data_IF_350624064832
#
_entry.id   IF_350624064832
#
_cell.length_a   1.000
_cell.length_b   1.000
_cell.length_c   1.000
_cell.angle_alpha   90.00
_cell.angle_beta   90.00
_cell.angle_gamma   90.00
#
_symmetry.space_group_name_H-M   'P 1'
#
loop_
_entity.id
_entity.type
_entity.pdbx_description
1 polymer ?
#
# COMPACT_ATOMS: atom_id res chain seq x y z
N UNK A 1 -4.54 -10.63 -13.89
CA UNK A 1 -3.81 -8.97 -14.19
C UNK A 1 -3.88 -8.53 -13.03
N UNK A 2 -2.42 -9.08 -12.48
CA UNK A 2 -2.16 -8.35 -10.92
C UNK A 2 -1.70 -6.90 -11.66
N UNK A 3 -2.60 -5.58 -11.69
CA UNK A 3 -2.67 -4.09 -12.10
C UNK A 3 -1.51 -3.50 -11.09
N UNK A 4 -0.74 -3.66 -10.61
CA UNK A 4 0.24 -2.40 -9.72
C UNK A 4 0.13 -1.27 -11.25
N UNK A 5 -0.91 -0.95 -10.86
CA UNK A 5 -1.54 0.49 -11.69
C UNK A 5 -0.29 1.79 -10.86
N UNK A 6 0.80 1.79 -11.37
CA UNK A 6 1.46 3.32 -11.19
C UNK A 6 -0.12 4.38 -11.31
N UNK A 7 -1.39 4.40 -10.61
CA UNK A 7 -1.67 5.68 -10.75
C UNK A 7 -1.07 6.66 -11.13
N UNK A 8 -1.31 7.33 -12.26
CA UNK A 8 -1.06 9.09 -12.49
C UNK A 8 -1.84 9.87 -11.47
N UNK A 9 -1.09 9.85 -11.09
CA UNK A 9 -1.01 11.49 -10.25
C UNK A 9 -1.50 12.35 -11.23
N UNK A 10 -3.21 12.25 -11.92
CA UNK A 10 -3.91 13.19 -12.48
C UNK A 10 -4.69 14.23 -11.40
N UNK A 11 -3.66 15.18 -10.64
CA UNK A 11 -4.37 16.10 -10.34
C UNK A 11 -5.52 16.73 -11.27
N UNK A 12 -6.75 17.29 -10.45
CA UNK A 12 -7.52 17.67 -11.32
C UNK A 12 -6.84 18.77 -12.07
N UNK A 13 -7.70 18.85 -13.51
CA UNK A 13 -7.11 19.87 -14.42
C UNK A 13 -7.28 21.30 -14.24
N UNK A 14 -6.78 21.75 -13.26
CA UNK A 14 -6.43 23.02 -14.31
C UNK A 14 -5.93 22.77 -15.01
N UNK A 15 -5.74 23.50 -16.04
CA UNK A 15 -4.79 23.22 -17.80
C UNK A 15 -3.30 23.43 -17.39
N UNK A 16 -3.16 22.23 -17.00
CA UNK A 16 -1.18 22.22 -16.20
C UNK A 16 -0.50 21.82 -18.13
N UNK A 17 0.28 23.16 -17.98
CA UNK A 17 0.68 23.56 -19.01
C UNK A 17 1.47 22.35 -19.97
N UNK A 18 1.65 22.01 -21.35
CA UNK A 18 2.12 21.24 -22.04
C UNK A 18 3.84 20.83 -22.12
N UNK A 19 3.84 21.10 -20.76
CA UNK A 19 5.53 21.39 -20.19
C UNK A 19 6.34 19.86 -19.52
N UNK A 20 5.34 18.92 -19.34
CA UNK A 20 5.30 17.71 -18.36
C UNK A 20 6.88 17.12 -18.95
N UNK A 21 7.97 17.39 -18.82
CA UNK A 21 9.23 16.73 -19.31
C UNK A 21 9.52 15.16 -19.14
N UNK A 22 8.63 14.39 -18.91
CA UNK A 22 8.57 13.23 -18.70
C UNK A 22 8.03 12.33 -20.10
N UNK A 23 8.83 11.46 -19.92
CA UNK A 23 8.17 10.10 -20.77
C UNK A 23 7.79 8.94 -20.33
N UNK A 24 6.77 7.93 -20.25
CA UNK A 24 5.94 6.84 -19.55
C UNK A 24 5.44 5.62 -20.64
N UNK A 25 6.04 4.63 -20.12
CA UNK A 25 5.32 3.28 -20.75
C UNK A 25 4.85 2.38 -20.12
N UNK A 26 4.04 1.75 -20.60
CA UNK A 26 3.05 0.76 -19.70
C UNK A 26 3.73 -0.38 -20.06
N UNK A 27 3.80 -1.05 -19.23
CA UNK A 27 4.26 -2.83 -19.65
C UNK A 27 3.98 -3.53 -18.56
N UNK A 28 3.81 -5.02 -18.87
CA UNK A 28 3.27 -6.28 -17.96
C UNK A 28 4.22 -6.98 -18.00
N UNK A 29 4.92 -7.84 -16.80
CA UNK A 29 5.51 -8.75 -16.66
C UNK A 29 5.02 -9.83 -16.29
N UNK A 30 5.24 -10.90 -16.66
CA UNK A 30 5.03 -12.34 -15.76
C UNK A 30 5.88 -12.89 -15.01
N UNK A 31 5.33 -12.93 -14.01
CA UNK A 31 6.43 -13.19 -12.46
C UNK A 31 5.62 -14.46 -12.13
N UNK A 32 6.56 -15.46 -11.31
CA UNK A 32 6.10 -16.70 -10.76
C UNK A 32 6.72 -16.32 -9.63
N UNK A 33 6.21 -16.37 -8.40
CA UNK A 33 6.29 -16.00 -7.25
C UNK A 33 5.89 -17.63 -6.42
N UNK A 34 6.30 -17.97 -4.70
CA UNK A 34 6.39 -18.97 -4.07
C UNK A 34 5.79 -18.74 -2.78
N UNK A 35 4.68 -18.89 -2.31
CA UNK A 35 4.36 -18.10 -0.70
C UNK A 35 3.69 -18.84 0.02
N UNK A 36 3.41 -18.95 1.72
CA UNK A 36 3.05 -19.58 2.38
C UNK A 36 2.02 -19.10 2.57
N UNK A 37 0.48 -19.09 1.98
CA UNK A 37 -0.30 -18.70 2.27
C UNK A 37 -1.25 -18.87 3.50
N UNK A 38 -1.96 -18.59 3.93
CA UNK A 38 -3.45 -19.03 4.88
C UNK A 38 -4.62 -19.51 4.15
N UNK A 39 -5.00 -20.58 4.63
CA UNK A 39 -6.34 -20.99 3.89
C UNK A 39 -7.44 -20.93 5.06
N UNK A 40 -8.66 -19.84 4.19
CA UNK A 40 -9.84 -19.33 4.60
C UNK A 40 -10.60 -21.01 5.02
N UNK A 41 -10.96 -21.07 6.29
CA UNK A 41 -11.62 -22.02 6.86
C UNK A 41 -12.59 -21.49 7.32
N UNK A 42 -13.61 -20.90 6.64
CA UNK A 42 -14.98 -20.77 7.21
C UNK A 42 -15.55 -20.39 5.54
N UNK A 43 -16.96 -20.88 5.86
CA UNK A 43 -17.78 -20.92 4.36
C UNK A 43 -17.67 -19.31 3.95
N UNK A 44 -17.56 -19.52 2.88
CA UNK A 44 -17.30 -17.99 1.44
C UNK A 44 -18.77 -17.37 1.97
N UNK A 45 -18.71 -16.14 1.91
CA UNK A 45 -20.01 -15.36 2.07
C UNK A 45 -20.65 -15.04 1.27
N UNK A 46 -22.51 -15.78 1.33
CA UNK A 46 -23.32 -15.81 0.76
C UNK A 46 -24.00 -14.20 0.62
N UNK A 47 -24.02 -13.19 1.52
CA UNK A 47 -24.45 -12.47 1.95
C UNK A 47 -23.68 -11.43 2.97
N UNK A 48 -24.18 -10.41 3.00
CA UNK A 48 -23.38 -8.82 4.25
C UNK A 48 -24.20 -9.47 5.73
N UNK A 49 -24.89 -10.54 5.59
CA UNK A 49 -25.09 -10.60 7.19
C UNK A 49 -23.87 -11.40 7.41
N UNK A 50 -22.91 -12.25 6.82
CA UNK A 50 -22.19 -13.36 6.89
C UNK A 50 -20.79 -12.29 7.51
N UNK A 51 -20.33 -11.30 6.77
CA UNK A 51 -19.61 -9.98 6.67
C UNK A 51 -20.00 -9.16 8.51
N UNK A 52 -21.18 -9.11 8.35
CA UNK A 52 -21.42 -8.21 10.07
C UNK A 52 -21.52 -9.49 10.75
N UNK A 53 -21.91 -10.50 10.81
CA UNK A 53 -21.07 -11.62 11.81
C UNK A 53 -19.59 -11.81 11.72
N UNK A 54 -18.72 -11.98 10.82
CA UNK A 54 -17.07 -12.43 10.91
C UNK A 54 -16.49 -10.48 11.67
N UNK A 55 -17.58 -9.52 11.21
CA UNK A 55 -17.15 -8.59 11.89
C UNK A 55 -17.19 -8.48 13.36
N UNK A 56 -18.04 -8.71 14.00
CA UNK A 56 -18.86 -9.06 15.42
C UNK A 56 -17.62 -9.89 16.05
N UNK A 57 -17.66 -10.88 15.13
CA UNK A 57 -16.79 -11.92 16.11
C UNK A 57 -15.37 -11.66 16.05
N UNK A 58 -14.67 -11.11 15.01
CA UNK A 58 -13.63 -9.94 15.42
C UNK A 58 -13.06 -9.17 16.58
N UNK A 59 -14.53 -8.14 16.55
CA UNK A 59 -14.46 -7.53 17.48
C UNK A 59 -14.73 -8.07 18.82
N UNK A 60 -14.62 -8.78 19.39
CA UNK A 60 -15.22 -9.53 20.16
C UNK A 60 -13.98 -9.43 21.49
N UNK A 61 -14.23 -8.67 22.83
CA UNK A 61 -13.23 -9.17 23.59
C UNK A 61 -12.61 -10.18 23.66
N UNK A 62 -12.96 -11.21 23.62
CA UNK A 62 -12.44 -12.73 23.86
C UNK A 62 -11.56 -13.46 22.26
N UNK A 63 -12.07 -12.49 21.29
CA UNK A 63 -11.64 -12.79 19.72
C UNK A 63 -10.46 -14.11 19.99
N UNK A 64 -9.45 -13.86 20.47
CA UNK A 64 -8.01 -14.28 20.48
C UNK A 64 -8.74 -16.14 20.74
N UNK A 65 -9.50 -16.55 21.37
CA UNK A 65 -9.94 -17.57 21.45
C UNK A 65 -10.78 -18.04 21.07
N UNK A 66 -12.62 -17.58 20.85
CA UNK A 66 -13.21 -17.87 20.32
C UNK A 66 -13.73 -17.56 18.71
N UNK A 67 -12.45 -17.15 17.75
CA UNK A 67 -12.51 -16.69 16.71
C UNK A 67 -10.81 -17.24 15.85
N UNK A 68 -11.54 -18.30 15.01
CA UNK A 68 -10.67 -18.84 13.90
C UNK A 68 -11.08 -18.62 12.46
N UNK A 69 -10.78 -17.79 11.75
CA UNK A 69 -11.06 -18.05 10.16
C UNK A 69 -9.97 -18.66 9.87
N UNK A 70 -9.09 -18.99 9.90
CA UNK A 70 -7.70 -19.67 9.31
C UNK A 70 -8.06 -21.18 9.89
N UNK A 71 -7.61 -22.08 9.12
CA UNK A 71 -7.64 -23.16 8.77
C UNK A 71 -5.94 -24.42 8.68
N UNK A 72 -5.52 -23.41 8.56
CA UNK A 72 -3.99 -23.39 7.90
C UNK A 72 -3.26 -22.81 7.24
N UNK A 73 -1.80 -23.41 6.82
CA UNK A 73 -1.29 -22.55 5.77
C UNK A 73 -0.66 -23.71 4.73
N UNK A 74 -0.86 -23.00 3.54
CA UNK A 74 0.24 -23.97 2.36
C UNK A 74 0.69 -23.49 1.92
N UNK A 75 1.92 -24.47 1.03
CA UNK A 75 2.77 -24.03 0.24
C UNK A 75 2.10 -23.63 -1.49
N UNK A 76 2.41 -22.07 -2.00
CA UNK A 76 1.13 -22.38 -3.29
C UNK A 76 2.45 -21.61 -4.18
N UNK A 77 2.39 -21.90 -5.62
CA UNK A 77 3.42 -21.17 -6.94
C UNK A 77 2.28 -20.56 -7.44
N UNK A 78 1.86 -19.11 -7.21
CA UNK A 78 1.20 -18.50 -8.05
C UNK A 78 1.95 -17.91 -9.14
N UNK A 79 0.99 -17.89 -10.53
CA UNK A 79 1.91 -17.28 -11.90
C UNK A 79 1.05 -15.61 -12.22
N UNK A 80 1.52 -14.76 -12.08
CA UNK A 80 0.98 -13.49 -12.32
C UNK A 80 1.16 -12.45 -13.63
N UNK A 81 0.55 -11.82 -13.81
CA UNK A 81 1.32 -10.79 -14.96
C UNK A 81 1.05 -9.30 -13.89
N UNK A 82 2.13 -9.02 -13.97
CA UNK A 82 2.18 -7.63 -13.12
C UNK A 82 2.02 -6.41 -14.25
N UNK A 83 1.56 -5.18 -14.42
CA UNK A 83 1.22 -4.37 -15.14
C UNK A 83 1.96 -3.32 -14.14
N UNK A 84 2.36 -2.16 -14.81
CA UNK A 84 3.05 -1.05 -14.20
C UNK A 84 3.43 0.04 -15.61
N UNK A 85 3.45 1.19 -15.00
CA UNK A 85 4.06 2.31 -15.38
C UNK A 85 5.16 3.09 -15.56
N UNK A 86 6.61 2.87 -16.28
CA UNK A 86 7.50 3.34 -15.85
C UNK A 86 7.58 4.51 -16.60
N UNK A 87 7.95 5.53 -16.10
CA UNK A 87 8.16 7.04 -17.05
C UNK A 87 9.51 7.40 -16.13
N UNK A 88 10.25 8.08 -17.11
CA UNK A 88 11.78 9.07 -17.23
C UNK A 88 11.58 10.26 -18.15
N UNK A 89 12.19 11.30 -17.35
CA UNK A 89 12.61 12.47 -17.66
C UNK A 89 13.07 12.27 -19.26
N UNK A 90 12.43 13.36 -20.02
CA UNK A 90 13.04 13.21 -21.48
C UNK A 90 14.41 13.80 -22.01
N UNK A 91 15.32 14.22 -21.10
CA UNK A 91 16.68 14.30 -21.00
C UNK A 91 17.43 12.91 -20.45
N UNK A 92 16.84 11.94 -20.20
CA UNK A 92 17.21 10.16 -20.02
C UNK A 92 17.22 10.19 -18.68
N UNK A 93 17.02 8.76 -17.87
CA UNK A 93 16.67 8.29 -16.43
C UNK A 93 17.67 8.94 -15.73
N UNK A 94 17.28 9.22 -14.69
CA UNK A 94 18.38 9.30 -13.46
C UNK A 94 19.07 8.14 -12.87
N UNK A 95 20.21 8.67 -11.87
CA UNK A 95 20.54 7.40 -11.80
C UNK A 95 20.14 6.70 -10.23
N UNK A 96 18.98 7.03 -9.90
CA UNK A 96 18.29 6.38 -9.01
C UNK A 96 16.38 6.16 -9.63
N UNK A 97 15.93 5.09 -9.08
CA UNK A 97 14.73 4.70 -9.70
C UNK A 97 14.19 4.60 -8.25
N UNK A 98 12.62 5.07 -8.46
CA UNK A 98 11.72 5.17 -7.29
C UNK A 98 10.68 4.19 -7.80
N UNK A 99 10.55 3.48 -7.09
CA UNK A 99 9.16 2.08 -7.09
C UNK A 99 8.41 2.83 -5.94
N UNK A 100 7.22 3.00 -7.06
CA UNK A 100 5.95 3.88 -6.20
C UNK A 100 4.72 2.72 -5.99
N UNK A 101 4.57 2.28 -4.72
CA UNK A 101 3.80 1.31 -4.38
C UNK A 101 2.29 2.30 -3.55
N UNK A 102 1.05 1.82 -3.79
CA UNK A 102 0.00 2.48 -3.10
C UNK A 102 -0.59 1.57 -2.55
N UNK A 103 -1.63 1.70 -1.71
CA UNK A 103 -2.09 1.13 -0.37
C UNK A 103 -3.62 0.38 -0.88
N UNK A 104 -3.67 -0.40 -1.98
CA UNK A 104 -4.94 -1.19 -2.54
C UNK A 104 -4.75 -1.94 -3.77
N UNK A 105 -5.14 -2.61 -3.37
CA UNK A 105 -4.88 -4.28 -4.61
C UNK A 105 -6.14 -4.01 -5.60
N UNK A 106 -5.37 -4.38 -6.74
CA UNK A 106 -5.98 -4.14 -8.25
C UNK A 106 -6.02 -5.40 -8.91
N UNK A 107 -5.81 -6.60 -8.75
CA UNK A 107 -6.27 -7.78 -9.90
C UNK A 107 -7.59 -8.41 -9.20
N UNK A 108 -8.19 -8.72 -10.29
CA UNK A 108 -9.32 -8.75 -10.81
C UNK A 108 -9.56 -10.47 -11.34
N UNK A 109 -8.29 -11.06 -11.19
CA UNK A 109 -8.48 -12.06 -11.26
C UNK A 109 -8.04 -12.95 -10.11
N UNK A 110 -7.74 -12.37 -8.91
CA UNK A 110 -7.27 -13.56 -7.83
C UNK A 110 -8.20 -13.03 -6.73
N UNK A 111 -9.03 -14.40 -5.93
CA UNK A 111 -9.76 -14.67 -5.20
C UNK A 111 -9.76 -13.60 -4.14
N UNK A 112 -10.62 -13.02 -3.49
CA UNK A 112 -10.68 -12.41 -2.16
C UNK A 112 -10.58 -13.07 -0.94
N UNK A 113 -10.66 -14.17 -0.81
CA UNK A 113 -10.12 -15.78 -0.58
C UNK A 113 -8.47 -16.24 -0.77
N UNK A 114 -7.78 -15.92 -1.30
CA UNK A 114 -6.45 -15.95 -1.69
C UNK A 114 -5.51 -14.74 -1.90
N UNK A 115 -6.13 -13.84 -1.77
CA UNK A 115 -5.61 -12.06 -1.93
C UNK A 115 -5.04 -12.22 -0.50
N UNK A 116 -3.34 -12.08 -0.55
CA UNK A 116 -2.88 -12.05 0.93
C UNK A 116 -1.20 -11.30 0.48
N UNK A 117 -0.69 -10.43 1.95
CA UNK A 117 0.53 -9.72 2.05
C UNK A 117 1.55 -10.39 1.54
N UNK A 118 1.48 -11.89 1.59
CA UNK A 118 2.32 -12.55 1.46
C UNK A 118 2.66 -12.56 -0.03
N UNK A 119 1.54 -12.67 -1.14
CA UNK A 119 2.23 -12.66 -1.68
C UNK A 119 2.78 -11.17 -2.47
N UNK A 120 1.74 -10.02 -1.93
CA UNK A 120 2.25 -8.90 -2.23
C UNK A 120 3.80 -8.74 -2.28
N UNK A 121 4.15 -9.10 -0.84
CA UNK A 121 5.71 -9.09 -0.80
C UNK A 121 7.02 -9.73 -1.64
N UNK A 122 5.97 -10.99 -2.61
CA UNK A 122 7.10 -11.92 -2.86
C UNK A 122 7.46 -11.13 -4.39
N UNK A 123 5.87 -10.39 -4.95
CA UNK A 123 5.48 -9.88 -6.02
C UNK A 123 6.07 -8.42 -5.91
N UNK A 124 6.44 -7.61 -4.95
CA UNK A 124 7.68 -6.51 -5.07
C UNK A 124 8.57 -6.82 -4.87
N UNK A 125 9.81 -7.79 -4.08
CA UNK A 125 10.70 -8.87 -4.43
C UNK A 125 11.01 -8.79 -5.92
N UNK A 126 10.01 -9.48 -6.60
CA UNK A 126 10.58 -9.60 -8.14
C UNK A 126 10.47 -8.58 -8.80
N UNK A 127 9.39 -7.67 -8.51
CA UNK A 127 9.84 -6.43 -8.77
C UNK A 127 10.74 -5.51 -9.38
N UNK A 128 11.54 -5.43 -7.84
CA UNK A 128 12.53 -4.98 -7.57
C UNK A 128 13.85 -5.34 -8.37
N UNK A 129 13.79 -7.10 -8.14
CA UNK A 129 14.93 -7.47 -9.08
C UNK A 129 14.55 -7.39 -10.62
N UNK A 130 13.19 -7.41 -10.93
CA UNK A 130 13.42 -7.53 -12.53
C UNK A 130 13.50 -5.63 -13.14
N UNK A 131 13.70 -4.59 -11.77
CA UNK A 131 14.14 -3.31 -12.17
C UNK A 131 15.81 -3.46 -11.76
N UNK A 132 16.40 -3.80 -10.84
CA UNK A 132 17.51 -4.30 -10.60
C UNK A 132 18.35 -4.90 -12.04
N UNK A 133 18.11 -5.97 -12.82
CA UNK A 133 18.42 -6.15 -13.91
C UNK A 133 18.29 -5.14 -14.94
N UNK A 134 17.71 -4.12 -15.14
CA UNK A 134 17.97 -3.56 -16.15
C UNK A 134 16.73 -3.87 -17.13
N UNK A 135 15.73 -4.64 -16.80
CA UNK A 135 14.43 -5.28 -18.00
C UNK A 135 13.47 -4.66 -17.72
N UNK A 136 12.99 -3.25 -17.17
CA UNK A 136 11.95 -2.16 -17.53
C UNK A 136 12.07 -1.72 -18.37
N UNK A 137 10.95 -1.84 -19.58
CA UNK A 137 10.91 -0.92 -20.93
C UNK A 137 11.04 0.23 -20.93
N UNK A 138 11.63 1.01 -21.68
CA UNK A 138 12.07 2.33 -21.90
C UNK A 138 10.89 3.41 -22.67
N UNK A 139 10.42 4.31 -22.75
CA UNK A 139 9.48 4.80 -23.92
C UNK A 139 10.28 5.39 -25.09
N UNK A 140 11.54 5.18 -24.40
CA UNK A 140 12.87 6.00 -25.98
C UNK A 140 13.32 4.20 -26.37
N UNK A 141 12.62 4.18 -27.92
CA UNK A 141 13.16 3.17 -28.95
C UNK A 141 14.24 2.98 -28.81
N UNK A 142 15.24 4.07 -28.47
CA UNK A 142 16.53 4.37 -29.04
C UNK A 142 18.01 4.14 -27.84
N UNK A 143 17.09 3.70 -27.09
CA UNK A 143 17.94 3.68 -25.89
C UNK A 143 18.42 2.38 -25.26
N UNK A 144 20.34 2.29 -24.97
CA UNK A 144 20.45 1.23 -24.06
C UNK A 144 19.90 1.02 -22.53
N UNK A 145 19.82 -0.27 -22.24
CA UNK A 145 19.43 -0.93 -21.10
C UNK A 145 19.73 0.03 -20.19
N UNK A 146 18.58 0.48 -19.49
CA UNK A 146 18.50 1.27 -17.93
C UNK A 146 19.00 0.37 -16.92
N UNK A 147 20.07 0.26 -16.33
CA UNK A 147 20.72 -0.07 -15.00
C UNK A 147 20.34 0.86 -13.58
N UNK A 148 18.95 1.06 -12.69
CA UNK A 148 19.57 2.36 -12.01
C UNK A 148 20.60 1.86 -10.83
N UNK A 149 21.54 3.05 -9.99
CA UNK A 149 22.30 2.72 -9.70
C UNK A 149 22.02 2.97 -8.16
N UNK A 150 20.80 3.23 -8.29
CA UNK A 150 19.97 3.27 -6.50
C UNK A 150 18.74 2.81 -7.06
N UNK A 151 17.93 2.11 -5.97
CA UNK A 151 16.54 1.94 -5.76
C UNK A 151 16.05 2.27 -5.07
N UNK A 152 14.80 3.12 -4.79
CA UNK A 152 14.04 3.79 -3.49
C UNK A 152 12.70 2.97 -3.67
N UNK A 153 12.21 2.27 -2.57
CA UNK A 153 10.47 2.35 -2.66
C UNK A 153 9.86 3.47 -1.49
N UNK A 154 9.16 3.93 -2.44
CA UNK A 154 8.22 4.89 -1.82
C UNK A 154 7.00 4.57 -1.58
N UNK A 155 6.05 4.54 -0.82
CA UNK A 155 4.78 3.54 -0.63
C UNK A 155 3.76 4.27 0.32
N UNK A 156 2.57 3.97 0.42
CA UNK A 156 1.86 4.09 1.01
C UNK A 156 0.73 3.58 1.53
N UNK A 157 0.53 3.50 2.81
CA UNK A 157 -1.15 2.61 3.54
C UNK A 157 -0.17 0.74 3.10
N UNK A 158 -1.11 -0.18 2.59
CA UNK A 158 -0.70 -1.58 2.03
C UNK A 158 0.38 -1.64 1.64
N UNK A 159 1.05 -0.46 0.65
CA UNK A 159 2.47 -0.46 -0.37
C UNK A 159 3.45 -0.31 0.93
N UNK A 160 3.21 0.77 2.13
CA UNK A 160 4.27 0.55 3.18
C UNK A 160 4.66 -0.86 4.01
N UNK A 161 3.23 -0.95 4.19
CA UNK A 161 2.94 -2.67 4.98
C UNK A 161 4.48 -3.53 4.09
N UNK A 162 4.00 -3.94 2.76
CA UNK A 162 4.21 -4.67 1.92
C UNK A 162 6.17 -4.00 1.65
N UNK A 163 6.51 -3.06 1.94
CA UNK A 163 7.66 -2.28 1.54
C UNK A 163 8.45 -2.97 3.28
N UNK A 164 7.54 -2.33 3.86
CA UNK A 164 8.74 -2.64 5.57
C UNK A 164 8.69 -3.72 5.46
N UNK A 165 7.88 -5.07 5.26
CA UNK A 165 8.29 -6.32 5.21
C UNK A 165 9.18 -7.17 4.49
N UNK A 166 9.17 -6.37 3.12
CA UNK A 166 9.81 -6.55 2.45
C UNK A 166 11.13 -6.14 2.95
N UNK A 167 11.77 -5.10 3.41
CA UNK A 167 12.91 -4.93 3.76
C UNK A 167 13.40 -5.29 5.09
N UNK A 168 12.11 -5.92 5.73
CA UNK A 168 12.58 -6.56 7.09
C UNK A 168 13.35 -8.18 6.86
N UNK A 169 12.35 -8.37 5.60
CA UNK A 169 13.31 -9.50 5.17
C UNK A 169 14.19 -10.03 4.10
N UNK A 170 14.71 -8.72 3.27
CA UNK A 170 15.60 -8.32 2.26
C UNK A 170 16.61 -7.19 3.05
N UNK A 171 17.06 -6.88 4.09
CA UNK A 171 17.63 -5.57 4.28
C UNK A 171 18.24 -4.69 3.25
N UNK A 172 19.09 -5.69 2.56
CA UNK A 172 20.03 -4.70 1.53
C UNK A 172 19.13 -4.97 -0.02
N UNK A 173 17.72 -5.16 -0.10
CA UNK A 173 17.34 -5.09 -1.18
C UNK A 173 17.03 -3.91 -2.04
N UNK A 174 17.12 -2.86 -1.09
CA UNK A 174 16.94 -1.33 -1.87
C UNK A 174 18.10 0.01 -1.03
N UNK A 175 18.01 0.97 -1.53
CA UNK A 175 19.16 2.09 -1.76
C UNK A 175 18.33 3.07 -0.43
N UNK A 176 17.17 3.15 0.11
CA UNK A 176 16.47 4.22 0.44
C UNK A 176 14.62 3.34 0.60
N UNK A 177 14.26 3.57 1.90
CA UNK A 177 12.48 3.37 1.94
C UNK A 177 11.67 4.48 2.44
N UNK A 178 11.07 4.68 1.70
CA UNK A 178 9.97 6.18 2.32
C UNK A 178 8.72 5.30 2.33
N UNK A 179 8.21 4.86 3.94
CA UNK A 179 7.21 4.44 4.28
C UNK A 179 5.89 5.57 4.62
N UNK A 180 4.62 5.74 3.96
CA UNK A 180 3.97 6.60 4.27
C UNK A 180 2.68 5.87 4.47
N UNK A 181 2.05 6.59 5.74
CA UNK A 181 0.11 5.98 6.28
C UNK A 181 0.89 5.07 6.72
N UNK A 182 1.44 4.31 7.86
CA UNK A 182 1.98 3.45 8.62
C UNK A 182 2.37 3.37 9.79
N UNK A 183 2.37 2.39 10.73
CA UNK A 183 2.66 2.78 12.34
C UNK A 183 2.61 1.24 12.87
N UNK A 184 3.47 1.53 13.73
CA UNK A 184 3.58 0.14 15.16
C UNK A 184 3.24 0.15 16.12
N UNK A 185 2.18 0.69 16.03
CA UNK A 185 1.16 0.18 16.96
C UNK A 185 0.70 -1.23 18.03
N UNK A 186 0.81 -1.78 19.19
CA UNK A 186 0.96 -3.17 19.32
C UNK A 186 -0.85 -3.62 19.17
N UNK A 187 -1.44 -2.72 18.54
CA UNK A 187 -2.56 -3.21 17.99
C UNK A 187 -2.95 -3.53 16.07
N UNK A 188 -1.62 -3.67 15.45
CA UNK A 188 -1.75 -3.79 14.08
C UNK A 188 -3.12 -5.47 13.84
N UNK A 189 -2.62 -5.99 15.01
CA UNK A 189 -3.67 -7.31 15.09
C UNK A 189 -5.52 -6.66 15.31
N UNK A 190 -5.47 -5.19 15.10
CA UNK A 190 -6.88 -5.20 15.39
C UNK A 190 -7.05 -3.95 14.25
N UNK A 191 -6.24 -3.58 13.02
CA UNK A 191 -6.63 -3.12 12.49
C UNK A 191 -7.79 -3.29 11.38
N UNK A 192 -7.92 -4.68 11.05
CA UNK A 192 -9.23 -5.28 11.10
C UNK A 192 -10.05 -4.57 11.78
N UNK A 193 -10.51 -4.58 12.88
CA UNK A 193 -11.52 -4.26 13.47
C UNK A 193 -12.14 -3.38 13.65
N UNK A 194 -11.31 -2.16 13.23
CA UNK A 194 -11.34 -0.85 13.66
C UNK A 194 -11.98 -0.41 12.05
N UNK A 195 -10.87 -1.09 11.31
CA UNK A 195 -11.29 -1.03 9.95
C UNK A 195 -12.63 -1.00 9.39
N UNK A 196 -13.19 -2.73 9.78
CA UNK A 196 -14.30 -3.07 9.53
C UNK A 196 -15.84 -1.92 9.74
N UNK A 197 -15.23 -2.24 11.52
CA UNK A 197 -16.11 -1.47 12.06
C UNK A 197 -16.74 -0.08 12.06
N UNK A 198 -15.66 0.62 11.71
CA UNK A 198 -15.83 2.11 11.23
C UNK A 198 -16.13 2.37 9.86
N UNK A 199 -15.91 1.30 8.98
CA UNK A 199 -16.79 1.23 7.12
C UNK A 199 -17.60 0.35 7.15
N UNK A 200 -17.93 -0.25 8.04
CA UNK A 200 -19.66 -1.15 7.99
C UNK A 200 -19.46 -1.83 6.66
N UNK A 201 -18.45 -2.28 6.29
CA UNK A 201 -17.86 -3.42 5.26
C UNK A 201 -18.94 -3.97 4.69
N UNK A 202 -19.03 -4.13 3.61
CA UNK A 202 -20.32 -4.33 2.41
C UNK A 202 -19.33 -5.63 1.15
N UNK A 203 -20.07 -6.69 0.98
CA UNK A 203 -19.55 -7.45 -0.40
C UNK A 203 -19.67 -6.28 -1.41
N UNK A 204 -18.25 -6.06 -2.41
CA UNK A 204 -18.22 -5.80 -3.07
C UNK A 204 -18.81 -6.03 -3.87
N UNK A 205 -18.97 -6.67 -4.60
CA UNK A 205 -20.03 -6.78 -6.02
C UNK A 205 -21.36 -6.65 -5.76
N UNK A 206 -21.99 -6.69 -4.90
CA UNK A 206 -23.53 -6.52 -4.18
C UNK A 206 -24.14 -4.93 -4.25
N UNK A 207 -22.86 -3.70 -4.15
CA UNK A 207 -23.17 -2.30 -3.82
C UNK A 207 -23.06 -1.90 -5.36
N UNK A 208 -21.94 -2.12 -6.52
CA UNK A 208 -21.65 -1.69 -7.60
C UNK A 208 -21.59 -2.46 -8.55
N UNK A 209 -22.16 -2.32 -9.70
CA UNK A 209 -22.00 -2.72 -10.99
C UNK A 209 -20.12 -3.06 -11.54
N UNK A 210 -19.54 -1.97 -10.96
CA UNK A 210 -17.90 -2.09 -11.52
C UNK A 210 -17.69 -3.40 -10.76
N UNK A 211 -18.00 -3.48 -9.58
CA UNK A 211 -17.41 -4.61 -9.18
C UNK A 211 -17.77 -6.22 -9.67
N UNK A 212 -18.90 -6.28 -10.13
CA UNK A 212 -19.49 -7.71 -10.83
C UNK A 212 -18.59 -8.76 -10.81
N UNK A 213 -17.36 -8.76 -11.54
CA UNK A 213 -16.30 -9.63 -11.49
C UNK A 213 -15.61 -10.57 -10.70
N UNK A 214 -15.44 -9.58 -9.07
CA UNK A 214 -14.86 -9.87 -8.17
C UNK A 214 -16.03 -10.72 -7.11
N UNK A 215 -15.38 -11.81 -6.88
CA UNK A 215 -16.11 -12.53 -6.03
C UNK A 215 -16.78 -11.97 -4.24
N UNK A 216 -17.73 -12.41 -3.59
CA UNK A 216 -17.77 -12.31 -2.23
C UNK A 216 -16.81 -12.01 -1.51
N UNK A 217 -15.65 -12.61 -1.47
CA UNK A 217 -14.44 -11.85 -0.67
C UNK A 217 -13.94 -10.73 -0.61
N UNK A 218 -14.09 -10.00 -1.72
CA UNK A 218 -14.45 -8.59 -1.70
C UNK A 218 -15.11 -7.79 -1.30
N UNK A 219 -14.27 -6.95 -0.65
CA UNK A 219 -15.24 -6.02 0.62
C UNK A 219 -15.10 -4.47 0.32
N UNK A 220 -16.03 -3.58 0.54
CA UNK A 220 -16.02 -1.98 0.02
C UNK A 220 -16.53 -1.17 1.26
N UNK A 221 -16.58 0.11 1.52
CA UNK A 221 -16.93 0.68 2.55
C UNK A 221 -18.40 1.09 1.82
N UNK A 222 -19.30 0.81 3.18
CA UNK A 222 -20.48 1.13 3.15
C UNK A 222 -20.97 2.79 2.26
N UNK A 223 -20.24 3.62 2.33
CA UNK A 223 -20.20 4.84 1.89
C UNK A 223 -19.68 6.12 1.66
N UNK A 224 -19.13 7.44 1.36
CA UNK A 224 -18.34 8.10 1.39
C UNK A 224 -18.21 8.39 2.68
N UNK A 225 -18.93 8.85 3.56
CA UNK A 225 -18.49 8.77 4.54
C UNK A 225 -17.72 8.64 5.86
N UNK A 226 -18.32 7.38 5.22
CA UNK A 226 -17.64 6.22 6.44
C UNK A 226 -15.79 6.07 5.91
N UNK A 227 -15.56 5.87 4.51
CA UNK A 227 -14.46 6.45 3.62
C UNK A 227 -13.91 7.80 4.30
N UNK A 228 -14.38 8.90 4.25
CA UNK A 228 -14.34 10.03 5.06
C UNK A 228 -13.38 9.92 6.25
N UNK A 229 -14.42 9.42 7.03
CA UNK A 229 -13.94 9.22 8.83
C UNK A 229 -12.47 8.39 8.68
N UNK A 230 -12.18 7.26 8.08
CA UNK A 230 -11.14 6.16 7.80
C UNK A 230 -10.16 7.26 7.27
N UNK A 231 -9.92 7.53 6.40
CA UNK A 231 -8.67 8.35 5.35
C UNK A 231 -8.29 9.49 5.67
N UNK A 232 -9.67 10.59 6.10
CA UNK A 232 -8.90 11.93 5.73
C UNK A 232 -9.39 12.96 7.07
N UNK A 233 -9.05 13.64 7.31
CA UNK A 233 -9.38 15.09 8.25
C UNK A 233 -10.33 15.94 7.81
N UNK A 234 -11.60 16.26 8.69
CA UNK A 234 -12.48 17.45 8.14
C UNK A 234 -12.21 18.39 8.66
N UNK A 235 -11.90 19.80 8.87
CA UNK A 235 -12.30 20.22 7.78
C UNK A 235 -11.05 20.52 6.32
N UNK A 236 -9.73 19.74 6.26
CA UNK A 236 -8.94 19.62 5.31
C UNK A 236 -8.68 18.55 4.62
N UNK A 237 -9.78 18.60 3.58
CA UNK A 237 -10.43 17.97 2.40
C UNK A 237 -11.06 18.93 1.29
N UNK A 238 -10.48 18.51 0.04
CA UNK A 238 -11.29 18.80 -1.12
C UNK A 238 -12.46 17.73 -1.50
N UNK A 239 -13.47 17.76 -1.25
CA UNK A 239 -14.70 16.60 -1.57
C UNK A 239 -14.68 16.90 -3.04
N UNK A 240 -14.50 17.03 -4.03
CA UNK A 240 -14.06 16.16 -5.50
C UNK A 240 -13.10 15.52 -5.03
N UNK A 241 -12.18 15.99 -4.99
CA UNK A 241 -10.91 14.97 -4.90
C UNK A 241 -11.09 13.91 -4.57
N UNK A 242 -12.07 14.02 -3.04
CA UNK A 242 -12.63 12.78 -2.19
C UNK A 242 -13.48 11.91 -2.67
N UNK A 243 -14.89 12.68 -3.86
CA UNK A 243 -15.22 11.71 -4.63
C UNK A 243 -14.65 10.67 -6.03
N UNK A 244 -13.56 11.81 -6.14
CA UNK A 244 -12.64 11.13 -7.28
C UNK A 244 -11.94 9.89 -6.89
N UNK A 245 -11.01 10.12 -5.87
CA UNK A 245 -10.43 8.86 -4.99
C UNK A 245 -11.73 7.64 -4.40
N UNK A 246 -12.92 8.23 -3.96
CA UNK A 246 -13.40 7.24 -3.57
C UNK A 246 -14.11 5.90 -5.18
N UNK A 247 -14.62 7.20 -5.99
CA UNK A 247 -15.53 6.03 -7.43
C UNK A 247 -14.14 5.42 -8.23
N UNK A 248 -13.01 5.66 -8.00
CA UNK A 248 -11.43 5.14 -7.96
C UNK A 248 -11.22 4.11 -7.12
N UNK A 249 -11.62 3.99 -6.00
CA UNK A 249 -10.92 3.05 -5.32
C UNK A 249 -11.25 1.96 -5.64
N UNK A 250 -10.55 0.71 -4.97
CA UNK A 250 -10.79 -0.61 -5.11
C UNK A 250 -11.25 -1.27 -3.84
N UNK A 251 -12.16 -2.44 -3.90
CA UNK A 251 -12.10 -3.37 -2.90
C UNK A 251 -11.10 -4.31 -2.08
N UNK A 252 -11.26 -4.37 -1.27
CA UNK A 252 -9.88 -5.02 -0.56
C UNK A 252 -10.46 -6.52 -0.29
N UNK A 253 -9.71 -7.28 -0.30
CA UNK A 253 -9.66 -8.43 -0.21
C UNK A 253 -9.44 -8.84 1.13
N UNK A 254 -10.66 -10.05 1.77
CA UNK A 254 -10.69 -10.44 3.16
C UNK A 254 -9.20 -11.21 3.35
N UNK A 255 -8.73 -11.42 3.05
CA UNK A 255 -7.41 -12.49 3.27
C UNK A 255 -6.47 -11.83 3.27
N UNK A 256 -6.30 -9.93 2.98
CA UNK A 256 -5.37 -9.12 2.97
C UNK A 256 -5.17 -8.55 4.52
N UNK A 257 -6.82 -8.60 5.36
CA UNK A 257 -6.83 -8.17 6.59
C UNK A 257 -5.91 -9.14 7.46
N UNK A 258 -6.14 -10.57 7.60
CA UNK A 258 -5.54 -11.65 8.07
C UNK A 258 -4.07 -11.75 7.64
N UNK A 259 -3.62 -11.70 6.90
CA UNK A 259 -2.55 -12.21 6.08
C UNK A 259 -1.36 -10.67 6.59
N UNK A 260 -2.14 -9.88 6.91
CA UNK A 260 -0.89 -8.75 7.47
C UNK A 260 -0.36 -9.56 9.05
N UNK A 261 -0.25 -10.03 9.90
CA UNK A 261 -0.07 -10.71 11.11
C UNK A 261 0.51 -11.80 10.69
N UNK A 262 1.13 -12.00 9.66
CA UNK A 262 1.67 -13.13 9.55
C UNK A 262 3.20 -12.69 8.60
N UNK A 263 3.37 -11.08 8.59
CA UNK A 263 4.15 -10.62 8.14
C UNK A 263 5.54 -9.93 9.77
N UNK A 264 6.67 -10.29 9.66
CA UNK A 264 7.66 -9.55 10.03
C UNK A 264 8.06 -8.37 9.84
N UNK A 265 8.12 -7.14 10.31
CA UNK A 265 7.81 -5.77 10.47
C UNK A 265 9.32 -5.06 11.01
N UNK A 266 10.01 -6.22 11.84
CA UNK A 266 11.32 -5.15 12.50
C UNK A 266 12.31 -5.75 11.67
N UNK A 267 13.06 -4.57 11.00
CA UNK A 267 13.59 -4.51 10.46
C UNK A 267 15.71 -4.10 11.07
N UNK A 268 15.95 -4.75 11.59
CA UNK A 268 17.38 -4.46 12.58
C UNK A 268 18.26 -4.35 11.64
N UNK A 269 18.67 -4.51 10.18
CA UNK A 269 19.75 -4.67 9.79
C UNK A 269 19.88 -4.28 8.17
N UNK A 270 18.53 -3.29 8.59
CA UNK A 270 18.29 -2.18 7.12
C UNK A 270 19.40 -0.76 7.30
N UNK A 271 20.31 -0.88 6.56
CA UNK A 271 20.87 -0.14 6.74
C UNK A 271 20.62 1.32 5.55
N UNK A 272 20.00 1.41 4.88
CA UNK A 272 19.70 2.47 3.83
C UNK A 272 18.56 3.44 4.98
N UNK A 273 18.70 4.57 3.89
CA UNK A 273 18.12 5.89 4.58
C UNK A 273 16.50 5.44 4.63
N UNK A 274 15.78 5.48 6.00
CA UNK A 274 14.74 5.69 5.72
C UNK A 274 13.54 6.64 6.59
N UNK A 275 12.73 7.14 5.39
CA UNK A 275 11.90 7.76 5.63
C UNK A 275 10.13 7.55 6.67
N UNK A 276 9.56 7.96 7.51
CA UNK A 276 8.28 7.08 8.04
C UNK A 276 7.78 8.57 8.01
N UNK A 277 6.43 8.45 7.66
CA UNK A 277 5.76 10.08 7.43
C UNK A 277 4.38 9.41 7.47
N UNK A 278 3.63 9.86 8.71
CA UNK A 278 2.04 9.97 8.12
C UNK A 278 1.36 11.74 8.62
N UNK A 279 0.35 11.44 8.26
CA UNK A 279 -0.90 12.84 9.00
C UNK A 279 -0.89 12.61 10.20
N UNK A 280 -1.42 13.74 10.97
CA UNK A 280 -0.80 13.93 12.51
C UNK A 280 -2.92 13.23 12.58
N UNK A 281 -3.08 13.31 11.79
CA UNK A 281 -4.95 12.44 12.32
C UNK A 281 -5.16 11.21 11.45
N UNK A 282 -3.85 10.52 11.39
CA UNK A 282 -4.25 8.86 10.79
C UNK A 282 -5.15 8.20 11.47
N UNK A 283 -6.31 7.78 10.89
CA UNK A 283 -7.17 7.09 12.07
C UNK A 283 -6.53 5.64 11.91
N UNK A 284 -5.78 4.99 11.05
CA UNK A 284 -6.16 3.34 10.40
C UNK A 284 -4.74 3.43 11.58
N UNK A 285 -4.18 3.79 11.67
CA UNK A 285 -2.80 3.58 12.35
C UNK A 285 -2.20 4.08 13.43
N UNK A 286 -3.08 5.43 13.64
CA UNK A 286 -2.52 6.13 15.17
C UNK A 286 -4.06 6.14 15.96
N UNK A 287 -4.81 5.43 15.17
CA UNK A 287 -6.33 5.65 16.00
C UNK A 287 -7.13 7.48 16.21
N UNK A 288 -6.34 7.84 15.09
CA UNK A 288 -6.85 9.70 14.82
C UNK A 288 -5.88 10.50 15.35
N UNK A 289 -5.04 10.09 15.81
CA UNK A 289 -3.31 11.62 16.54
C UNK A 289 -2.64 11.01 16.92
N UNK A 290 -1.77 10.89 15.74
CA UNK A 290 -0.28 10.28 15.65
C UNK A 290 1.06 11.33 16.87
N UNK A 291 1.00 12.29 16.96
CA UNK A 291 1.67 12.92 17.63
C UNK A 291 2.25 11.90 18.87
N UNK A 292 3.47 11.52 19.31
CA UNK A 292 4.05 10.66 20.61
C UNK A 292 3.64 9.33 20.25
N UNK A 293 2.77 8.68 19.19
CA UNK A 293 2.89 7.25 18.86
C UNK A 293 3.70 6.71 17.64
N UNK A 294 3.75 7.93 16.88
CA UNK A 294 5.12 7.30 15.64
C UNK A 294 6.09 7.39 16.16
N UNK A 295 6.91 8.96 16.53
CA UNK A 295 7.86 9.56 16.53
C UNK A 295 8.93 8.33 17.36
N UNK A 296 8.43 7.73 19.02
CA UNK A 296 9.62 7.02 18.99
C UNK A 296 9.67 5.56 19.01
N UNK A 297 8.50 5.05 18.39
CA UNK A 297 8.53 3.55 18.52
C UNK A 297 9.06 3.36 16.87
N UNK A 298 8.73 4.17 15.76
CA UNK A 298 9.49 3.52 14.44
C UNK A 298 10.88 3.46 14.41
N UNK A 299 11.51 4.66 14.94
CA UNK A 299 13.17 4.17 15.21
C UNK A 299 13.69 2.57 15.49
N UNK A 300 13.22 2.51 16.31
CA UNK A 300 13.01 1.21 17.35
C UNK A 300 13.15 0.04 16.23
N UNK A 301 12.17 0.05 15.20
CA UNK A 301 11.84 -1.31 14.30
C UNK A 301 13.34 -1.05 13.35
N UNK A 302 14.13 0.18 13.01
CA UNK A 302 14.95 0.45 11.97
C UNK A 302 16.72 0.84 12.78
N UNK A 303 16.94 -0.11 13.88
CA UNK A 303 18.26 0.07 14.51
C UNK A 303 19.46 0.95 14.11
N UNK A 304 19.66 0.04 12.49
CA UNK A 304 21.11 0.30 11.61
C UNK A 304 20.52 1.34 10.45
N UNK A 305 19.40 1.40 10.22
CA UNK A 305 19.19 2.87 9.34
C UNK A 305 20.36 4.24 9.64
N UNK A 306 21.26 4.46 8.63
CA UNK A 306 22.17 5.57 8.70
C UNK A 306 21.10 7.02 8.57
N UNK A 307 19.75 7.32 8.00
CA UNK A 307 19.53 8.33 8.04
C UNK A 307 18.15 8.31 8.04
N UNK A 308 18.01 7.43 9.39
CA UNK A 308 16.09 7.22 9.49
C UNK A 308 15.39 9.16 10.10
N UNK A 309 14.07 8.95 9.44
CA UNK A 309 13.77 10.21 9.97
C UNK A 309 12.14 10.18 9.97
N UNK A 310 11.32 10.60 11.00
CA UNK A 310 9.86 10.36 11.23
C UNK A 310 9.24 12.06 10.57
N UNK A 311 8.08 12.10 10.11
CA UNK A 311 7.47 13.32 9.58
C UNK A 311 5.83 12.98 10.14
N UNK A 312 5.66 14.05 10.52
CA UNK A 312 3.81 14.35 11.35
C UNK A 312 3.36 15.36 10.57
N UNK A 313 2.69 14.99 8.77
CA UNK A 313 2.18 15.88 8.12
C UNK A 313 1.29 16.10 9.36
N UNK A 314 1.12 18.01 9.52
CA UNK A 314 -0.39 18.81 10.22
C UNK A 314 -1.76 18.27 9.85
N UNK A 315 -2.61 18.68 10.25
CA UNK A 315 -3.89 18.68 9.72
C UNK A 315 -4.16 17.58 9.02
N UNK A 316 -3.72 16.48 8.68
CA UNK A 316 -3.95 15.38 7.37
C UNK A 316 -4.15 14.54 8.49
N UNK A 317 -5.44 13.39 7.74
CA UNK A 317 -5.39 11.75 7.84
C UNK A 317 -4.55 10.85 7.38
N UNK A 318 -4.90 9.73 7.58
CA UNK A 318 -4.39 8.58 6.20
C UNK A 318 -4.14 9.20 4.90
N UNK A 319 -4.88 9.38 4.01
CA UNK A 319 -4.43 9.93 3.18
C UNK A 319 -3.63 10.83 2.83
N UNK A 320 -2.24 10.90 2.70
CA UNK A 320 -1.53 12.56 2.24
C UNK A 320 -1.21 13.02 1.15
N UNK A 321 -1.36 12.05 0.17
CA UNK A 321 -1.11 12.29 -1.17
C UNK A 321 -1.63 13.32 -2.08
N UNK A 322 -2.91 13.07 -1.30
CA UNK A 322 -3.84 14.33 -2.50
C UNK A 322 -4.87 15.74 -0.95
N UNK A 323 -4.55 15.28 0.47
CA UNK A 323 -4.56 16.32 1.47
C UNK A 323 -4.32 17.69 0.48
N UNK A 324 -5.66 18.46 0.96
CA UNK A 324 -5.05 20.07 0.54
C UNK A 324 -3.74 20.83 0.67
N UNK A 325 -3.18 20.25 1.45
CA UNK A 325 -1.46 21.04 1.77
C UNK A 325 -0.41 19.53 1.60
N UNK A 326 -1.25 19.01 0.65
CA UNK A 326 -0.37 17.25 -0.11
C UNK A 326 1.57 17.87 -0.56
N UNK A 327 1.14 18.95 -0.69
CA UNK A 327 2.82 19.77 -1.44
C UNK A 327 3.87 19.78 -0.27
N UNK A 328 3.51 19.97 1.19
CA UNK A 328 4.50 19.48 2.01
C UNK A 328 5.14 18.29 2.59
N UNK A 329 3.62 17.02 2.31
CA UNK A 329 4.59 15.93 2.47
C UNK A 329 5.33 15.59 0.85
N UNK A 330 4.87 16.01 -0.32
CA UNK A 330 6.00 15.55 -1.43
C UNK A 330 7.32 16.35 -1.20
N UNK A 331 7.22 17.53 -0.35
CA UNK A 331 8.22 18.78 -0.08
C UNK A 331 9.73 17.72 1.13
N UNK A 332 8.96 16.80 1.62
CA UNK A 332 9.65 16.37 2.81
C UNK A 332 10.20 14.82 2.26
N UNK A 333 9.41 14.11 1.05
CA UNK A 333 9.88 13.41 0.86
C UNK A 333 10.96 13.54 0.07
N UNK A 334 10.82 14.56 -0.66
CA UNK A 334 11.96 14.87 -2.09
C UNK A 334 13.44 15.38 -1.24
N UNK A 335 12.78 16.58 -0.21
CA UNK A 335 14.23 16.64 0.38
C UNK A 335 14.70 15.60 1.57
N UNK A 336 14.15 14.37 1.65
CA UNK A 336 14.62 13.33 2.06
C UNK A 336 15.26 12.93 1.17
N UNK A 337 14.95 12.21 0.29
CA UNK A 337 15.94 11.67 -1.00
C UNK A 337 17.21 12.59 -1.49
N UNK A 338 17.37 14.00 -1.28
CA UNK A 338 18.28 14.72 -2.17
C UNK A 338 19.33 14.79 -0.62
N UNK A 339 18.85 14.85 0.57
CA UNK A 339 19.73 14.53 1.41
C UNK A 339 20.34 13.46 1.64
N UNK A 340 19.87 12.04 1.26
CA UNK A 340 20.61 10.96 1.01
C UNK A 340 21.05 10.60 -0.36
N UNK A 341 21.31 11.61 -1.03
CA UNK A 341 21.80 11.51 -2.45
C UNK A 341 20.69 10.35 -3.01
N UNK A 342 19.62 10.11 -2.70
CA UNK A 342 18.48 9.56 -3.47
C UNK A 342 17.77 10.44 -4.81
#
# INVERSE_FOLDING_TARGET
MLLLFTSLLMVPVVAADNTSGKSCVDFTVPITVTTTDLVWGRPKFESSIDLTSLTFDFNRRDFMSTFNPISGVQNNIHAYKIAGSYCEPRSGPGSTLLIATHGGSLDRSISGYDAQFTIHVAVLDSLVQYAKAGSLPRPTRASPKYVPRKVVLVSHSMGSITSNALVAAKPDIVDGVVLSGWGYNPGVANVFGLVAATAQLKIANTISRKWKVYDNGYVTFIDIFSYINIFYKVPNLDMEAVKYVFNSSWPIAIMEFFSIATLNFVSPDVKAPVLFINGEYDYIFCGGYCPGILEPAARSFFPASIGYESYIQPNTGHILNIAPNATGTYQVITNFLAKNGL
#
